data_IF_532999662189
#
_entry.id   IF_532999662189
#
_cell.length_a   1.000
_cell.length_b   1.000
_cell.length_c   1.000
_cell.angle_alpha   90.00
_cell.angle_beta   90.00
_cell.angle_gamma   90.00
#
_symmetry.space_group_name_H-M   'P 1'
#
loop_
_entity.id
_entity.type
_entity.pdbx_description
1 polymer ?
#
# COMPACT_ATOMS: atom_id res chain seq x y z
N UNK A 1 19.18 -0.66 -9.27
CA UNK A 1 18.13 0.10 -8.92
C UNK A 1 18.54 1.53 -9.31
N UNK A 2 18.03 2.29 -10.35
CA UNK A 2 18.12 3.52 -10.51
C UNK A 2 17.98 4.35 -9.17
N UNK A 3 19.10 5.19 -8.70
CA UNK A 3 18.83 6.46 -7.60
C UNK A 3 17.64 7.28 -7.79
N UNK A 4 17.45 7.50 -8.51
CA UNK A 4 16.28 8.55 -8.71
C UNK A 4 15.13 8.07 -8.78
N UNK A 5 14.57 6.69 -8.92
CA UNK A 5 13.79 6.00 -8.56
C UNK A 5 13.41 5.72 -6.57
N UNK A 6 14.55 5.85 -6.27
CA UNK A 6 14.45 5.20 -4.60
C UNK A 6 13.99 6.44 -3.89
N UNK A 7 14.55 7.65 -5.03
CA UNK A 7 14.64 9.18 -3.92
C UNK A 7 13.13 9.27 -4.29
N UNK A 8 12.15 9.16 -5.41
CA UNK A 8 11.22 9.30 -5.63
C UNK A 8 9.95 8.49 -4.98
N UNK A 9 9.81 7.37 -4.64
CA UNK A 9 9.53 6.10 -3.73
C UNK A 9 9.79 6.86 -2.31
N UNK A 10 10.84 7.04 -1.92
CA UNK A 10 11.01 7.34 -0.29
C UNK A 10 10.30 8.67 -0.14
N UNK A 11 10.09 9.82 -1.37
CA UNK A 11 9.20 10.90 -1.07
C UNK A 11 7.62 10.90 -0.83
N UNK A 12 7.36 9.68 -1.97
CA UNK A 12 5.66 9.32 -1.95
C UNK A 12 5.64 8.74 -0.57
N UNK A 13 5.99 7.87 -0.26
CA UNK A 13 5.69 7.11 1.11
C UNK A 13 5.72 8.03 2.39
N UNK A 14 6.81 8.88 2.42
CA UNK A 14 6.83 9.96 3.73
C UNK A 14 5.66 10.88 3.40
N UNK A 15 5.56 10.95 1.93
CA UNK A 15 4.04 12.12 2.21
C UNK A 15 2.48 11.22 2.08
N UNK A 16 2.72 10.12 2.16
CA UNK A 16 1.55 9.09 2.54
C UNK A 16 1.56 9.02 4.18
N UNK A 17 3.01 8.69 4.84
CA UNK A 17 2.58 8.44 6.37
C UNK A 17 2.25 9.61 6.72
N UNK A 18 1.95 11.20 6.16
CA UNK A 18 1.18 11.94 6.99
C UNK A 18 0.40 12.42 6.45
N UNK A 19 -0.65 12.23 5.42
CA UNK A 19 -2.24 12.01 5.18
C UNK A 19 -2.81 11.45 6.23
N UNK A 20 -3.05 10.72 7.39
CA UNK A 20 -3.08 10.37 8.38
C UNK A 20 -2.70 10.21 9.75
N UNK A 21 -3.07 10.34 11.00
CA UNK A 21 -2.17 10.12 12.09
C UNK A 21 -2.44 8.65 12.02
N UNK A 22 -3.45 7.75 11.84
CA UNK A 22 -3.73 6.45 12.19
C UNK A 22 -2.73 5.73 10.91
N UNK A 23 -2.46 6.28 9.73
CA UNK A 23 -1.58 5.09 8.96
C UNK A 23 0.16 4.95 9.75
N UNK A 24 -0.28 3.69 9.79
CA UNK A 24 1.14 3.04 10.47
C UNK A 24 2.12 3.21 9.70
N UNK A 25 2.24 2.17 8.77
CA UNK A 25 3.51 1.84 7.31
C UNK A 25 2.67 2.28 6.23
N UNK A 26 3.70 2.41 5.15
CA UNK A 26 3.45 2.57 3.57
C UNK A 26 4.69 1.38 3.00
N UNK A 27 4.21 0.78 1.87
CA UNK A 27 5.48 -0.25 1.22
C UNK A 27 5.09 -0.01 -0.45
N UNK A 28 5.93 -0.23 -0.99
CA UNK A 28 6.10 0.02 -2.34
C UNK A 28 6.12 -1.38 -2.93
N UNK A 29 5.27 -2.02 -3.34
CA UNK A 29 5.61 -3.47 -3.77
C UNK A 29 5.88 -3.40 -5.60
N UNK A 30 6.75 -4.84 -6.28
CA UNK A 30 6.71 -5.00 -7.64
C UNK A 30 5.05 -5.71 -7.62
N UNK A 31 4.86 -6.03 -8.61
CA UNK A 31 3.91 -7.17 -8.93
C UNK A 31 4.23 -8.31 -8.84
N UNK A 32 4.95 -8.72 -8.75
CA UNK A 32 6.19 -10.24 -7.99
C UNK A 32 6.15 -10.54 -6.39
N UNK A 33 5.71 -9.32 -6.10
CA UNK A 33 5.24 -9.28 -4.51
C UNK A 33 6.60 -9.27 -3.32
N UNK A 34 6.94 -8.60 -4.28
CA UNK A 34 8.60 -8.08 -3.79
C UNK A 34 8.67 -6.83 -3.30
N UNK A 35 9.17 -6.70 -2.42
CA UNK A 35 9.09 -5.25 -1.65
C UNK A 35 10.14 -4.20 -2.04
N UNK A 36 9.82 -3.13 -2.56
CA UNK A 36 11.27 -2.34 -3.37
C UNK A 36 11.24 -0.85 -2.33
N UNK A 37 10.21 -0.49 -1.45
CA UNK A 37 10.99 0.64 -0.11
C UNK A 37 9.28 0.67 0.67
N UNK A 38 9.66 1.10 1.51
CA UNK A 38 9.04 1.51 2.53
C UNK A 38 9.44 2.03 3.70
N UNK A 39 8.22 2.93 4.66
CA UNK A 39 8.86 3.38 5.56
C UNK A 39 7.41 3.68 6.42
N UNK A 40 7.68 3.46 7.56
CA UNK A 40 6.86 3.33 8.91
C UNK A 40 7.03 4.32 10.09
N UNK A 41 5.89 4.84 10.58
CA UNK A 41 5.90 6.10 11.69
C UNK A 41 6.62 5.16 13.02
N UNK A 42 7.33 6.27 13.29
CA UNK A 42 8.88 6.35 14.64
C UNK A 42 7.30 5.72 15.73
N UNK A 43 7.44 4.43 16.77
CA UNK A 43 6.72 4.08 17.59
C UNK A 43 5.52 2.93 17.55
N UNK A 44 5.61 2.57 15.49
CA UNK A 44 5.21 0.96 15.50
C UNK A 44 6.02 0.21 14.69
N UNK A 45 6.18 -1.04 15.43
CA UNK A 45 7.06 -2.27 15.41
C UNK A 45 6.11 -3.15 14.55
N UNK A 46 6.41 -2.97 13.08
CA UNK A 46 5.98 -4.29 12.59
C UNK A 46 6.44 -5.45 13.10
N UNK A 47 5.65 -6.82 13.30
CA UNK A 47 6.01 -8.01 13.43
C UNK A 47 7.20 -7.96 12.66
N UNK A 48 8.19 -8.77 12.99
CA UNK A 48 9.25 -8.71 12.50
C UNK A 48 9.29 -9.11 10.84
N UNK A 49 10.15 -8.21 9.78
CA UNK A 49 10.40 -7.68 8.57
C UNK A 49 10.49 -9.22 8.21
N UNK A 50 10.94 -10.48 8.64
CA UNK A 50 11.34 -11.43 7.94
C UNK A 50 10.35 -12.28 8.42
N UNK A 51 9.04 -12.23 9.01
CA UNK A 51 8.15 -13.13 9.22
C UNK A 51 6.64 -12.39 8.27
N UNK A 52 6.51 -10.90 8.53
CA UNK A 52 5.57 -10.23 7.63
C UNK A 52 5.82 -10.25 5.99
N UNK A 53 7.42 -10.20 5.43
CA UNK A 53 7.43 -10.29 4.12
C UNK A 53 7.08 -10.57 2.70
N UNK A 54 6.88 -12.31 3.34
CA UNK A 54 7.04 -12.64 2.25
C UNK A 54 5.18 -13.10 2.06
N UNK A 55 4.65 -13.92 3.03
CA UNK A 55 3.59 -14.17 2.65
C UNK A 55 2.07 -13.26 2.83
N UNK A 56 2.10 -12.04 3.84
CA UNK A 56 1.19 -10.87 4.00
C UNK A 56 1.03 -9.81 2.78
N UNK A 57 2.47 -9.60 2.58
CA UNK A 57 2.82 -8.82 0.95
C UNK A 57 2.36 -9.28 -0.86
N UNK A 58 2.43 -10.58 -0.34
CA UNK A 58 1.89 -11.91 -1.45
C UNK A 58 0.53 -11.64 -1.92
N UNK A 59 -0.01 -12.19 -0.19
CA UNK A 59 -1.42 -12.22 -0.15
C UNK A 59 -2.21 -10.71 -0.86
N UNK A 60 -1.29 -9.62 -0.44
CA UNK A 60 -2.30 -8.14 -1.07
C UNK A 60 -2.01 -7.92 -2.24
N UNK A 61 -0.36 -8.42 -3.08
CA UNK A 61 -0.23 -8.69 -4.60
C UNK A 61 -1.43 -9.79 -5.06
N UNK A 62 -1.51 -10.24 -5.00
CA UNK A 62 -2.44 -11.73 -4.97
C UNK A 62 -3.70 -11.13 -5.45
N UNK A 63 -4.33 -10.27 -4.54
CA UNK A 63 -5.86 -10.10 -4.65
C UNK A 63 -5.85 -8.48 -6.10
N UNK A 64 -5.07 -8.12 -5.96
CA UNK A 64 -4.39 -6.71 -7.07
C UNK A 64 -4.22 -7.58 -8.27
N UNK A 65 -3.15 -8.80 -8.32
CA UNK A 65 -3.05 -9.00 -9.77
C UNK A 65 -3.97 -9.95 -10.25
N UNK A 66 -4.75 -10.94 -9.34
CA UNK A 66 -6.14 -11.72 -9.56
C UNK A 66 -6.79 -10.74 -10.43
N UNK A 67 -7.83 -9.93 -9.19
CA UNK A 67 -8.43 -8.91 -10.22
C UNK A 67 -8.43 -8.08 -11.20
N UNK A 68 -6.95 -7.67 -11.92
CA UNK A 68 -6.33 -7.51 -12.80
C UNK A 68 -6.88 -8.48 -13.93
N UNK A 69 -7.06 -9.56 -14.20
CA UNK A 69 -7.22 -10.44 -14.62
C UNK A 69 -8.40 -10.34 -15.37
N UNK A 70 -9.77 -9.85 -15.18
CA UNK A 70 -11.01 -9.48 -14.76
C UNK A 70 -11.06 -7.48 -15.24
N UNK A 71 -9.75 -7.01 -15.23
CA UNK A 71 -10.09 -5.86 -15.90
C UNK A 71 -11.30 -5.42 -17.30
N UNK A 72 -11.18 -6.26 -17.78
CA UNK A 72 -11.98 -5.91 -19.90
C UNK A 72 -13.60 -6.48 -18.74
N UNK A 73 -13.89 -6.97 -17.74
CA UNK A 73 -14.99 -7.39 -17.95
C UNK A 73 -15.78 -6.56 -16.65
N UNK A 74 -14.88 -5.86 -15.56
CA UNK A 74 -15.57 -4.81 -14.35
C UNK A 74 -14.14 -3.67 -14.11
N UNK A 75 -14.11 -3.53 -15.19
CA UNK A 75 -12.69 -2.40 -15.18
C UNK A 75 -11.91 -2.59 -14.07
N UNK A 76 -10.74 -1.87 -13.57
CA UNK A 76 -9.55 -1.51 -12.99
C UNK A 76 -10.15 -1.53 -11.65
N UNK A 77 -9.51 -2.45 -10.67
CA UNK A 77 -9.68 -2.48 -9.26
C UNK A 77 -8.76 -1.54 -8.51
N UNK A 78 -9.72 -0.38 -8.15
CA UNK A 78 -9.24 1.00 -7.23
C UNK A 78 -8.20 0.64 -5.92
N UNK A 79 -9.00 -0.31 -5.23
CA UNK A 79 -8.70 -0.74 -3.99
C UNK A 79 -8.86 -1.74 -3.17
N UNK A 80 -7.82 -3.12 -2.54
CA UNK A 80 -8.81 -4.01 -2.29
C UNK A 80 -8.21 -3.62 -0.15
N UNK A 81 -9.20 -4.08 0.16
CA UNK A 81 -9.04 -3.75 2.28
C UNK A 81 -8.88 -4.92 2.53
N UNK A 82 -8.71 -5.11 3.62
CA UNK A 82 -8.56 -6.31 4.62
C UNK A 82 -8.30 -6.01 5.81
N UNK A 83 -9.61 -6.45 7.30
CA UNK A 83 -9.32 -5.78 8.67
C UNK A 83 -8.89 -7.02 9.16
N UNK A 84 -7.52 -6.76 9.93
CA UNK A 84 -6.98 -7.82 10.94
C UNK A 84 -7.58 -7.31 12.53
N UNK A 85 -6.96 -8.25 13.28
CA UNK A 85 -6.88 -8.40 14.71
C UNK A 85 -6.98 -6.48 15.63
N UNK A 86 -5.23 -6.56 14.71
CA UNK A 86 -4.31 -5.67 15.09
C UNK A 86 -4.49 -4.00 14.47
N UNK A 87 -4.81 -4.08 12.79
CA UNK A 87 -4.67 -3.21 12.06
C UNK A 87 -4.91 -3.32 11.13
N UNK A 88 -5.89 -1.97 10.45
CA UNK A 88 -6.20 -2.02 8.47
C UNK A 88 -5.38 -2.18 7.76
N UNK A 89 -5.48 -2.87 6.64
CA UNK A 89 -4.53 -3.16 5.27
C UNK A 89 -5.17 -1.98 4.27
N UNK A 90 -4.47 -1.86 3.49
CA UNK A 90 -5.11 -1.47 1.79
C UNK A 90 -4.00 -1.57 0.65
N UNK A 91 -4.23 -1.86 0.06
CA UNK A 91 -3.66 -2.33 -1.35
C UNK A 91 -3.85 -1.24 -2.77
N UNK A 92 -3.23 -0.65 -3.12
CA UNK A 92 -3.80 0.40 -4.40
C UNK A 92 -2.79 -0.09 -5.51
N UNK A 93 -3.58 -0.17 -6.58
CA UNK A 93 -2.73 -0.24 -7.75
C UNK A 93 -1.63 1.24 -8.09
N UNK A 94 -0.64 0.94 -8.25
CA UNK A 94 0.49 1.90 -8.71
C UNK A 94 1.36 2.07 -10.20
N UNK A 95 0.70 2.40 -11.25
CA UNK A 95 1.89 2.34 -12.33
C UNK A 95 1.82 0.64 -12.14
N UNK A 96 2.92 0.19 -12.31
CA UNK A 96 3.89 -1.02 -12.60
C UNK A 96 3.77 -1.75 -11.28
N UNK A 97 3.64 -1.38 -10.08
CA UNK A 97 3.94 -1.38 -8.74
C UNK A 97 2.11 -1.23 -7.94
N UNK A 98 2.47 -1.86 -6.56
CA UNK A 98 1.53 -1.67 -5.50
C UNK A 98 1.61 -1.31 -4.29
N UNK A 99 0.79 0.03 -3.65
CA UNK A 99 1.14 0.31 -2.78
C UNK A 99 0.24 -0.33 -1.68
N UNK A 100 0.68 -0.54 -0.42
CA UNK A 100 0.17 -1.02 0.97
C UNK A 100 0.39 -0.22 1.69
N UNK A 101 -0.93 0.15 2.29
CA UNK A 101 -0.84 0.87 3.51
C UNK A 101 -1.58 0.23 4.16
N UNK A 102 -1.58 0.42 6.01
CA UNK A 102 -1.08 -0.32 6.86
C UNK A 102 -1.95 1.23 7.95
N UNK A 103 -3.24 0.80 8.94
CA UNK A 103 -3.31 1.83 9.59
C UNK A 103 -3.74 0.93 10.96
N UNK A 104 -3.99 2.42 11.82
CA UNK A 104 -4.73 1.75 12.96
C UNK A 104 -6.50 1.13 12.60
N UNK A 105 -7.03 0.49 13.59
CA UNK A 105 -8.79 0.36 13.31
C UNK A 105 -9.70 1.72 13.30
N UNK A 106 -8.96 2.52 14.37
CA UNK A 106 -9.33 3.53 14.33
C UNK A 106 -10.33 4.62 12.87
N UNK A 107 -10.18 3.92 11.77
CA UNK A 107 -10.29 4.95 10.32
C UNK A 107 -11.34 3.74 9.98
N UNK A 108 -12.67 5.17 9.47
CA UNK A 108 -13.41 3.94 8.34
C UNK A 108 -12.88 3.72 7.28
N UNK A 109 -13.00 2.56 6.67
CA UNK A 109 -12.27 1.43 5.88
C UNK A 109 -12.37 2.69 3.99
N UNK A 110 -13.93 2.89 3.89
CA UNK A 110 -13.79 3.57 2.87
C UNK A 110 -13.42 4.84 2.99
N UNK A 111 -13.86 5.82 4.38
CA UNK A 111 -13.42 7.09 4.16
C UNK A 111 -12.14 7.23 3.83
N UNK A 112 -11.02 6.50 3.92
CA UNK A 112 -9.59 5.96 4.34
C UNK A 112 -8.82 5.79 3.04
N UNK A 113 -10.02 4.72 2.39
CA UNK A 113 -9.31 4.10 1.39
C UNK A 113 -9.84 5.47 0.39
N UNK A 114 -10.44 6.14 0.27
CA UNK A 114 -11.18 7.21 -0.73
C UNK A 114 -9.93 7.84 -0.91
N UNK A 115 -9.74 8.33 0.72
CA UNK A 115 -8.90 9.90 1.18
C UNK A 115 -7.08 9.34 0.21
N UNK A 116 -6.74 7.83 0.22
CA UNK A 116 -5.29 7.54 0.16
C UNK A 116 -5.65 7.65 -1.96
N UNK A 117 -6.73 7.22 -2.01
CA UNK A 117 -6.75 7.20 -3.70
C UNK A 117 -6.77 8.47 -4.12
N UNK A 118 -7.75 9.53 -3.13
CA UNK A 118 -7.21 10.77 -4.01
C UNK A 118 -6.02 11.30 -3.70
N UNK A 119 -5.02 10.61 -2.73
CA UNK A 119 -3.50 11.36 -2.70
C UNK A 119 -2.76 10.75 -4.10
N UNK A 120 -2.93 9.35 -4.36
CA UNK A 120 -2.18 8.73 -5.35
C UNK A 120 -2.77 9.23 -6.49
N UNK A 121 -3.86 9.48 -6.96
CA UNK A 121 -3.99 9.80 -8.10
C UNK A 121 -3.71 11.12 -8.74
N UNK A 122 -3.58 12.08 -7.59
CA UNK A 122 -3.29 13.60 -7.40
C UNK A 122 -1.92 13.73 -7.88
N UNK A 123 -0.79 12.73 -7.01
CA UNK A 123 0.76 12.64 -7.71
C UNK A 123 0.84 11.76 -8.80
N UNK A 124 0.54 12.78 -10.02
CA UNK A 124 0.73 12.46 -11.04
C UNK A 124 2.15 12.82 -11.41
N UNK A 125 3.23 11.93 -11.82
CA UNK A 125 5.04 12.11 -12.22
C UNK A 125 5.35 11.55 -13.56
#
# INVERSE_FOLDING_TARGET
MNTTKTVKFDQICKSMLNIDRNVRSVAIMDRNGRLIHSETHRGFTQPSFDKWNNVHYMECTFDISLGAKFDDLYGPIRYHHSGHDDFMMFSFPYHKNIIIVTSTKKVSPIAFATKISKFINGVTV
#
